data_IF_599618345939
#
_entry.id   IF_599618345939
#
_cell.length_a   1.000
_cell.length_b   1.000
_cell.length_c   1.000
_cell.angle_alpha   90.00
_cell.angle_beta   90.00
_cell.angle_gamma   90.00
#
_symmetry.space_group_name_H-M   'P 1'
#
loop_
_entity.id
_entity.type
_entity.pdbx_description
1 polymer ?
#
# COMPACT_ATOMS: atom_id res chain seq x y z
N UNK A 1 4.04 2.72 -4.90
CA UNK A 1 4.27 2.76 -6.65
C UNK A 1 4.06 1.64 -7.42
N UNK A 2 4.70 0.42 -7.61
CA UNK A 2 4.23 -0.53 -8.69
C UNK A 2 2.96 -1.03 -8.68
N UNK A 3 2.15 -1.20 -7.89
CA UNK A 3 0.70 -1.78 -7.92
C UNK A 3 -0.29 -0.74 -8.21
N UNK A 4 0.01 0.54 -8.47
CA UNK A 4 -0.78 1.53 -8.87
C UNK A 4 -0.29 2.04 -10.19
N UNK A 5 1.12 1.84 -10.33
CA UNK A 5 1.62 1.64 -11.99
C UNK A 5 1.05 0.62 -12.88
N UNK A 6 1.22 -0.63 -12.31
CA UNK A 6 0.64 -1.58 -12.92
C UNK A 6 -0.65 -1.63 -12.84
N UNK A 7 -1.21 -1.20 -12.11
CA UNK A 7 -2.90 -1.30 -12.19
C UNK A 7 -3.34 -0.16 -13.40
N UNK A 8 -2.78 0.96 -13.34
CA UNK A 8 -3.10 2.42 -13.73
C UNK A 8 -2.82 2.20 -15.35
N UNK A 9 -1.55 0.86 -16.01
CA UNK A 9 -1.31 0.70 -17.02
C UNK A 9 -2.37 -0.27 -17.80
N UNK A 10 -3.01 -0.86 -16.95
CA UNK A 10 -3.93 -2.02 -17.52
C UNK A 10 -5.34 -1.47 -17.74
N UNK A 11 -5.77 -0.60 -16.83
CA UNK A 11 -7.38 0.21 -16.57
C UNK A 11 -7.28 1.76 -16.13
N UNK A 12 -7.07 2.70 -16.27
CA UNK A 12 -7.06 3.72 -15.39
C UNK A 12 -8.19 3.66 -14.52
N UNK A 13 -8.04 4.18 -13.39
CA UNK A 13 -8.92 3.89 -11.52
C UNK A 13 -9.19 5.48 -11.66
N UNK A 14 -10.26 5.46 -11.78
CA UNK A 14 -10.97 6.48 -11.19
C UNK A 14 -10.53 6.60 -9.54
N UNK A 15 -10.86 8.27 -8.91
CA UNK A 15 -10.89 8.07 -7.68
C UNK A 15 -11.97 9.29 -6.95
N UNK A 16 -12.69 8.92 -6.30
CA UNK A 16 -13.34 9.42 -5.04
C UNK A 16 -13.22 10.44 -4.10
N UNK A 17 -14.37 11.61 -4.52
CA UNK A 17 -13.66 12.69 -3.50
C UNK A 17 -13.06 12.22 -2.01
N UNK A 18 -13.95 11.38 -1.66
CA UNK A 18 -13.26 11.10 0.16
C UNK A 18 -11.85 10.64 -0.46
N UNK A 19 -11.33 9.80 -0.97
CA UNK A 19 -9.80 9.61 -0.96
C UNK A 19 -8.91 10.19 -1.77
N UNK A 20 -9.45 11.38 -2.09
CA UNK A 20 -8.22 12.34 -2.57
C UNK A 20 -8.14 13.35 -1.76
N UNK A 21 -9.53 13.79 -0.71
CA UNK A 21 -9.06 14.50 0.13
C UNK A 21 -8.76 14.53 1.64
N UNK A 22 -9.19 13.32 1.79
CA UNK A 22 -8.95 12.10 3.26
C UNK A 22 -7.65 11.41 3.04
N UNK A 23 -7.73 10.39 2.69
CA UNK A 23 -6.99 8.88 2.57
C UNK A 23 -5.64 9.43 2.10
N UNK A 24 -5.83 9.97 0.69
CA UNK A 24 -4.25 9.87 -0.10
C UNK A 24 -3.84 11.36 0.51
N UNK A 25 -4.14 12.62 1.26
CA UNK A 25 -3.48 13.34 2.68
C UNK A 25 -3.05 12.44 3.47
N UNK A 26 -3.80 11.56 4.06
CA UNK A 26 -3.70 10.79 5.59
C UNK A 26 -2.32 9.98 5.32
N UNK A 27 -2.26 9.81 4.09
CA UNK A 27 -1.02 8.59 3.91
C UNK A 27 0.38 9.08 3.86
N UNK A 28 -0.16 10.85 2.98
CA UNK A 28 1.60 11.16 2.98
C UNK A 28 1.24 11.82 4.36
N UNK A 29 0.54 11.94 5.38
CA UNK A 29 0.80 12.88 6.87
C UNK A 29 1.21 11.62 7.43
N UNK A 30 0.94 10.28 7.21
CA UNK A 30 1.76 9.14 7.95
C UNK A 30 2.95 8.50 7.37
N UNK A 31 3.47 9.00 6.61
CA UNK A 31 5.22 8.73 5.88
C UNK A 31 5.45 10.36 6.84
N UNK A 32 5.28 11.35 6.54
CA UNK A 32 5.66 12.73 7.47
C UNK A 32 6.17 12.65 8.66
N UNK A 33 5.07 11.81 9.40
CA UNK A 33 5.00 11.66 10.66
C UNK A 33 6.02 10.76 11.10
N UNK A 34 6.23 9.79 10.45
CA UNK A 34 7.43 8.17 10.72
C UNK A 34 8.63 9.43 10.48
N UNK A 35 8.79 10.09 9.43
CA UNK A 35 9.96 11.23 9.03
C UNK A 35 10.47 11.81 10.70
N UNK A 36 8.99 12.35 11.06
CA UNK A 36 9.43 13.41 12.20
C UNK A 36 9.80 12.74 13.46
N UNK A 37 9.18 11.57 13.67
CA UNK A 37 9.49 10.52 14.91
C UNK A 37 11.04 10.14 14.84
N UNK A 38 11.44 9.77 13.51
CA UNK A 38 12.54 9.42 13.48
C UNK A 38 13.63 10.16 13.49
N UNK A 39 13.92 11.45 13.47
CA UNK A 39 14.32 12.55 13.82
C UNK A 39 14.25 13.33 14.98
N UNK A 40 13.04 12.74 15.29
CA UNK A 40 13.21 13.08 16.96
C UNK A 40 14.26 12.64 17.83
N UNK A 41 14.03 12.78 19.13
CA UNK A 41 14.81 12.29 20.28
C UNK A 41 14.59 11.39 21.38
N UNK A 42 15.22 10.06 20.90
CA UNK A 42 16.52 9.65 21.06
C UNK A 42 16.36 10.06 19.54
N UNK A 43 17.33 10.58 18.29
CA UNK A 43 17.59 10.29 17.05
C UNK A 43 17.91 8.86 16.62
N UNK A 44 17.22 8.88 15.76
CA UNK A 44 17.26 6.90 14.68
C UNK A 44 16.53 6.32 15.55
N UNK A 45 15.43 6.78 16.39
CA UNK A 45 14.64 5.22 17.31
C UNK A 45 13.23 5.99 17.36
N UNK A 46 12.06 5.25 16.80
CA UNK A 46 11.15 5.06 17.32
C UNK A 46 10.80 4.64 18.72
N UNK A 47 10.25 5.02 19.43
CA UNK A 47 10.32 4.50 20.63
C UNK A 47 8.68 4.30 21.48
N UNK A 48 9.22 2.97 22.10
CA UNK A 48 7.68 2.64 22.95
C UNK A 48 6.28 3.79 22.54
N UNK A 49 6.27 5.07 23.21
CA UNK A 49 5.93 5.91 23.05
C UNK A 49 4.91 6.61 21.87
N UNK A 50 6.04 6.89 21.20
CA UNK A 50 5.64 7.06 19.57
C UNK A 50 5.05 6.03 18.55
N UNK A 51 5.42 4.35 19.49
CA UNK A 51 4.56 3.92 19.10
C UNK A 51 3.41 3.50 19.02
N UNK A 52 2.82 4.00 20.23
CA UNK A 52 1.05 3.90 20.86
C UNK A 52 0.63 5.85 20.07
N UNK A 53 1.37 6.27 20.12
CA UNK A 53 0.92 7.36 19.43
C UNK A 53 0.03 6.85 17.70
N UNK A 54 1.13 6.38 17.33
CA UNK A 54 0.55 6.42 15.99
C UNK A 54 -0.09 4.95 15.89
N UNK A 55 -0.66 3.84 16.88
CA UNK A 55 -1.89 3.48 16.65
C UNK A 55 -2.97 4.11 17.38
N UNK A 56 -2.31 5.12 18.07
CA UNK A 56 -4.02 6.18 18.36
C UNK A 56 -4.37 6.65 16.48
N UNK A 57 -3.27 7.23 16.16
CA UNK A 57 -3.79 7.93 14.48
C UNK A 57 -4.62 6.73 13.79
N UNK A 58 -4.28 5.24 14.21
CA UNK A 58 -4.98 3.91 13.35
C UNK A 58 -6.39 3.66 13.98
N UNK A 59 -6.46 3.61 15.31
CA UNK A 59 -7.83 3.95 15.80
C UNK A 59 -8.56 5.03 15.30
N UNK A 60 -8.40 6.36 15.12
CA UNK A 60 -9.22 7.15 15.04
C UNK A 60 -9.33 7.12 12.72
N UNK A 61 -7.96 6.75 12.59
CA UNK A 61 -8.61 6.06 10.94
C UNK A 61 -9.69 5.14 10.99
N UNK A 62 -9.65 3.68 12.00
CA UNK A 62 -10.57 2.93 11.38
C UNK A 62 -11.99 3.72 12.10
N UNK A 63 -11.74 4.49 13.06
CA UNK A 63 -13.03 5.16 13.32
C UNK A 63 -13.84 6.07 12.25
N UNK A 64 -13.03 6.74 11.61
CA UNK A 64 -13.22 7.48 10.42
C UNK A 64 -14.17 6.55 9.52
N UNK A 65 -13.46 5.49 9.19
CA UNK A 65 -13.60 4.73 7.81
C UNK A 65 -15.18 3.82 8.12
N UNK A 66 -15.19 3.49 9.71
CA UNK A 66 -16.71 3.10 10.28
C UNK A 66 -17.81 3.88 10.05
N UNK A 67 -17.14 5.22 10.03
CA UNK A 67 -18.18 6.63 10.51
C UNK A 67 -18.65 6.79 9.14
N UNK A 68 -18.18 6.77 7.88
CA UNK A 68 -18.48 6.99 6.35
C UNK A 68 -19.01 6.17 6.05
N UNK A 69 -19.10 4.60 6.75
CA UNK A 69 -19.55 3.39 6.05
C UNK A 69 -21.13 3.50 6.67
N UNK A 70 -21.42 3.80 7.52
CA UNK A 70 -22.50 3.92 8.50
C UNK A 70 -23.96 5.03 8.16
N UNK A 71 -22.60 6.26 7.43
CA UNK A 71 -23.33 7.30 7.05
C UNK A 71 -23.96 6.77 5.20
N UNK A 72 -24.00 5.73 4.72
CA UNK A 72 -24.26 5.16 3.47
C UNK A 72 -23.94 5.72 2.50
N UNK A 73 -22.74 5.57 1.82
CA UNK A 73 -22.35 6.29 1.37
C UNK A 73 -23.33 6.78 -0.56
N UNK A 74 -23.54 7.43 -0.02
CA UNK A 74 -24.51 8.57 -1.35
C UNK A 74 -24.07 8.35 -2.92
N UNK A 75 -22.70 7.69 -3.18
CA UNK A 75 -21.90 7.24 -4.31
C UNK A 75 -21.49 6.06 -4.63
N UNK A 76 -22.61 5.28 -4.31
CA UNK A 76 -22.45 4.05 -4.97
C UNK A 76 -22.98 3.85 -6.14
N UNK A 77 -22.21 4.07 -7.19
CA UNK A 77 -22.86 3.02 -8.20
C UNK A 77 -23.83 1.89 -7.98
N UNK A 78 -24.65 1.33 -8.00
CA UNK A 78 -25.20 0.24 -8.18
C UNK A 78 -24.87 -1.10 -8.42
N UNK A 79 -23.98 -1.08 -8.08
CA UNK A 79 -23.37 -2.62 -8.78
C UNK A 79 -24.14 -3.38 -8.17
N UNK A 80 -24.64 -3.92 -9.11
CA UNK A 80 -25.62 -5.09 -9.09
C UNK A 80 -25.20 -6.65 -8.57
N UNK A 81 -25.00 -6.35 -7.45
CA UNK A 81 -24.25 -7.56 -6.20
C UNK A 81 -25.71 -8.44 -6.44
N UNK A 82 -25.73 -9.60 -6.73
CA UNK A 82 -26.25 -10.78 -6.60
C UNK A 82 -25.83 -11.02 -4.81
N UNK A 83 -27.01 -10.79 -3.76
CA UNK A 83 -26.38 -10.71 -2.46
C UNK A 83 -26.12 -12.26 -2.26
N UNK A 84 -25.10 -12.76 -1.45
CA UNK A 84 -24.73 -13.95 -0.91
C UNK A 84 -24.79 -14.36 0.41
N UNK A 85 -25.52 -15.22 0.52
CA UNK A 85 -25.59 -15.83 2.49
C UNK A 85 -24.43 -15.60 2.85
N UNK A 86 -24.54 -14.87 4.37
CA UNK A 86 -23.27 -14.60 4.83
C UNK A 86 -22.08 -15.93 5.24
N UNK A 87 -22.92 -17.22 5.18
CA UNK A 87 -21.86 -18.38 5.46
C UNK A 87 -20.98 -18.17 3.99
N UNK A 88 -21.88 -18.35 2.79
CA UNK A 88 -21.00 -18.60 1.58
C UNK A 88 -19.79 -17.00 1.46
N UNK A 89 -20.93 -15.97 1.83
CA UNK A 89 -19.66 -14.66 1.80
C UNK A 89 -18.27 -15.17 2.34
N UNK A 90 -18.53 -15.38 3.87
CA UNK A 90 -17.34 -15.59 4.63
C UNK A 90 -16.43 -16.82 4.32
N UNK A 91 -17.28 -18.10 3.97
CA UNK A 91 -16.32 -18.85 3.41
C UNK A 91 -15.55 -18.51 1.80
N UNK A 92 -16.19 -17.77 1.15
CA UNK A 92 -15.50 -17.38 -0.24
C UNK A 92 -13.77 -16.27 0.02
N UNK A 93 -14.50 -15.38 1.57
CA UNK A 93 -13.48 -14.59 1.80
C UNK A 93 -12.23 -15.31 2.09
N UNK A 94 -13.00 -16.43 3.16
CA UNK A 94 -11.52 -17.19 3.39
C UNK A 94 -10.46 -18.25 2.57
N UNK A 95 -11.61 -18.59 1.44
CA UNK A 95 -10.98 -19.41 0.33
C UNK A 95 -9.98 -18.56 -0.26
N UNK A 96 -10.75 -17.16 -0.67
CA UNK A 96 -9.91 -16.44 -1.88
C UNK A 96 -8.89 -15.60 -0.74
N UNK A 97 -8.51 -15.47 0.40
CA UNK A 97 -7.39 -15.24 1.21
C UNK A 97 -6.57 -16.25 1.43
N UNK A 98 -7.09 -17.28 1.67
CA UNK A 98 -6.00 -18.62 1.77
C UNK A 98 -5.24 -18.53 0.25
N UNK A 99 -6.00 -18.83 -0.83
CA UNK A 99 -5.46 -18.71 -2.17
C UNK A 99 -4.55 -17.51 -2.22
N UNK A 100 -4.67 -16.35 -2.18
CA UNK A 100 -3.74 -15.29 -1.93
C UNK A 100 -2.78 -15.64 -1.52
N UNK A 101 -2.85 -15.67 0.20
CA UNK A 101 -1.75 -15.85 0.76
C UNK A 101 -0.83 -17.16 0.06
N UNK A 102 -1.30 -18.40 0.34
CA UNK A 102 -1.23 -19.58 -0.55
C UNK A 102 -0.34 -19.55 -1.78
N UNK A 103 -0.88 -19.20 -2.53
CA UNK A 103 -0.19 -18.73 -3.94
C UNK A 103 0.74 -17.54 -4.29
N UNK A 104 0.77 -16.81 -3.35
CA UNK A 104 1.67 -15.64 -3.01
C UNK A 104 3.33 -16.22 -2.57
N UNK A 105 3.00 -17.01 -1.69
CA UNK A 105 4.41 -17.98 -0.87
C UNK A 105 4.75 -19.16 -1.84
N UNK A 106 4.10 -20.04 -2.23
CA UNK A 106 4.17 -20.82 -3.55
C UNK A 106 5.21 -19.99 -4.49
N UNK A 107 4.86 -18.97 -5.30
CA UNK A 107 5.24 -18.27 -6.25
C UNK A 107 6.79 -17.81 -5.73
N UNK A 108 6.43 -17.08 -4.81
CA UNK A 108 7.51 -15.88 -3.58
C UNK A 108 9.03 -16.92 -3.72
N UNK A 109 8.68 -18.59 -3.12
CA UNK A 109 9.59 -19.42 -2.67
C UNK A 109 10.01 -20.38 -3.98
N UNK A 110 9.35 -20.19 -5.17
CA UNK A 110 9.95 -20.90 -6.37
C UNK A 110 10.53 -20.01 -7.27
N UNK A 111 10.22 -18.45 -7.09
CA UNK A 111 10.96 -17.47 -7.59
C UNK A 111 12.45 -17.65 -6.79
N UNK A 112 12.72 -17.31 -5.30
CA UNK A 112 13.73 -17.75 -4.58
C UNK A 112 14.61 -18.31 -4.76
N UNK A 113 14.66 -19.33 -4.97
CA UNK A 113 14.82 -20.95 -5.17
C UNK A 113 15.46 -20.97 -6.33
N UNK A 114 14.76 -20.41 -7.82
CA UNK A 114 15.15 -20.30 -8.74
C UNK A 114 16.84 -19.28 -9.25
N UNK A 115 16.24 -18.36 -8.20
CA UNK A 115 17.19 -17.07 -8.16
C UNK A 115 18.47 -17.55 -7.73
N UNK A 116 18.27 -18.26 -6.21
CA UNK A 116 19.49 -19.27 -5.78
C UNK A 116 19.89 -19.96 -6.79
N UNK A 117 19.45 -20.59 -7.40
CA UNK A 117 20.57 -21.77 -8.19
C UNK A 117 21.05 -21.08 -9.25
N UNK A 118 20.72 -20.20 -9.78
CA UNK A 118 21.33 -18.74 -10.71
C UNK A 118 22.35 -18.16 -10.69
N UNK A 119 22.59 -18.16 -9.33
CA UNK A 119 23.73 -17.64 -7.71
C UNK A 119 23.31 -16.10 -8.11
N UNK A 120 22.77 -15.92 -8.07
CA UNK A 120 21.99 -14.21 -7.44
C UNK A 120 21.93 -14.51 -5.74
N UNK A 121 22.84 -12.83 -5.26
CA UNK A 121 22.70 -12.77 -3.94
C UNK A 121 21.64 -12.75 -3.17
N UNK A 122 21.87 -13.52 -1.80
CA UNK A 122 20.56 -13.41 -0.84
C UNK A 122 19.97 -11.59 -1.16
N UNK A 123 20.99 -10.92 -0.81
CA UNK A 123 20.44 -9.30 -0.69
C UNK A 123 19.74 -8.63 -1.54
N UNK A 124 20.14 -9.07 -2.86
CA UNK A 124 19.08 -8.80 -4.26
C UNK A 124 17.88 -9.88 -4.40
N UNK A 125 18.15 -11.07 -3.41
CA UNK A 125 16.82 -11.50 -3.94
C UNK A 125 15.74 -10.92 -2.80
N UNK A 126 16.08 -10.57 -1.56
CA UNK A 126 15.19 -9.77 -0.53
C UNK A 126 14.58 -8.13 -1.26
N UNK A 127 15.64 -8.19 -1.75
CA UNK A 127 14.71 -6.12 -2.29
C UNK A 127 14.15 -6.61 -3.78
N UNK A 128 14.01 -7.34 -4.14
CA UNK A 128 13.60 -8.03 -5.34
C UNK A 128 12.36 -8.80 -5.24
N UNK A 129 12.76 -10.02 -5.16
CA UNK A 129 11.57 -11.19 -5.18
C UNK A 129 10.67 -11.15 -4.03
N UNK A 130 11.43 -10.95 -2.86
CA UNK A 130 10.68 -11.30 -1.24
C UNK A 130 9.97 -9.92 -1.40
N UNK A 131 10.26 -8.53 -2.04
CA UNK A 131 9.15 -7.27 -1.40
C UNK A 131 8.52 -7.46 -2.30
N UNK A 132 8.55 -7.48 -3.68
CA UNK A 132 7.72 -7.69 -4.67
C UNK A 132 6.94 -8.74 -4.50
N UNK A 133 7.50 -9.78 -4.04
CA UNK A 133 6.37 -11.05 -3.26
C UNK A 133 4.92 -10.87 -2.16
N UNK A 134 5.89 -10.17 -1.35
CA UNK A 134 4.91 -9.66 -0.18
C UNK A 134 3.76 -8.70 -0.72
N UNK A 135 3.96 -7.91 -1.96
CA UNK A 135 2.54 -6.77 -2.94
C UNK A 135 1.61 -7.88 -3.65
N UNK A 136 2.16 -8.99 -4.02
CA UNK A 136 1.29 -10.05 -4.79
C UNK A 136 0.08 -9.88 -4.32
N UNK A 137 -0.51 -10.08 -3.28
CA UNK A 137 -2.14 -10.34 -2.77
C UNK A 137 -2.62 -8.57 -2.96
N UNK A 138 -1.87 -7.85 -2.75
CA UNK A 138 -2.55 -6.52 -2.99
C UNK A 138 -2.40 -6.19 -4.15
N UNK A 139 -1.29 -6.31 -5.44
CA UNK A 139 -1.32 -5.81 -7.17
C UNK A 139 -2.57 -7.02 -6.97
N UNK A 140 -2.42 -8.36 -6.73
CA UNK A 140 -3.79 -9.17 -7.73
C UNK A 140 -5.19 -9.06 -7.38
N UNK A 141 -5.46 -7.74 -5.63
CA UNK A 141 -6.76 -7.44 -5.77
C UNK A 141 -6.86 -6.36 -6.17
N UNK A 142 -5.70 -5.11 -6.42
CA UNK A 142 -6.07 -4.20 -7.15
C UNK A 142 -6.14 -4.36 -8.69
N UNK A 143 -5.76 -5.01 -9.45
CA UNK A 143 -5.89 -5.27 -10.29
C UNK A 143 -7.24 -6.15 -11.03
N UNK A 144 -7.68 -7.13 -10.49
CA UNK A 144 -8.77 -7.33 -10.59
C UNK A 144 -10.20 -6.67 -10.08
N UNK A 145 -10.05 -5.68 -9.21
CA UNK A 145 -10.99 -4.69 -8.58
C UNK A 145 -10.74 -3.75 -9.78
N UNK A 146 -9.69 -2.95 -10.14
CA UNK A 146 -9.76 -2.50 -11.46
C UNK A 146 -10.54 -2.80 -12.87
N UNK A 147 -10.37 -3.85 -13.03
CA UNK A 147 -10.80 -4.78 -14.16
C UNK A 147 -12.05 -5.06 -14.43
N UNK A 148 -12.90 -5.17 -12.78
CA UNK A 148 -14.37 -4.85 -12.56
C UNK A 148 -14.99 -3.85 -12.23
N UNK A 149 -14.06 -2.60 -12.62
CA UNK A 149 -14.41 -1.29 -12.51
C UNK A 149 -14.74 -0.68 -11.05
N UNK A 150 -14.09 -1.71 -9.91
CA UNK A 150 -14.54 -0.95 -8.98
C UNK A 150 -12.96 -0.35 -8.25
N UNK A 151 -13.07 0.65 -8.62
CA UNK A 151 -11.99 1.57 -8.75
C UNK A 151 -11.59 2.24 -7.33
N UNK A 152 -13.15 2.04 -6.37
CA UNK A 152 -12.54 2.02 -4.82
C UNK A 152 -11.94 1.03 -3.88
N UNK A 153 -11.95 -0.25 -4.73
CA UNK A 153 -11.33 -1.24 -3.85
C UNK A 153 -10.04 -1.16 -4.50
N UNK A 154 -9.62 -0.97 -6.10
CA UNK A 154 -8.13 -1.09 -6.22
C UNK A 154 -7.47 0.24 -5.85
N UNK A 155 -7.91 1.74 -5.40
CA UNK A 155 -6.98 2.66 -4.87
C UNK A 155 -7.13 2.34 -3.25
N UNK A 156 -7.96 2.36 -2.77
CA UNK A 156 -8.43 2.11 -0.96
C UNK A 156 -7.28 1.00 -0.94
N UNK A 157 -7.13 -0.02 -1.25
CA UNK A 157 -6.50 -1.54 -1.11
C UNK A 157 -4.61 -0.75 -1.21
N UNK A 158 -4.78 0.26 -2.00
CA UNK A 158 -2.64 0.52 -2.10
C UNK A 158 -3.33 1.81 -1.08
N UNK A 159 -3.81 2.89 -1.29
CA UNK A 159 -3.69 3.61 0.03
C UNK A 159 -3.65 3.28 1.14
N UNK A 160 -4.54 2.20 1.79
CA UNK A 160 -5.40 1.74 2.62
C UNK A 160 -4.10 1.17 3.60
N UNK A 161 -3.80 0.32 2.59
CA UNK A 161 -1.95 -0.67 2.44
C UNK A 161 -1.07 0.25 3.51
N UNK A 162 -0.72 1.62 2.78
CA UNK A 162 0.30 2.40 3.43
C UNK A 162 -0.12 2.76 4.50
N UNK A 163 -1.58 3.49 4.84
CA UNK A 163 -1.84 3.95 6.11
C UNK A 163 -1.70 2.78 7.05
N UNK A 164 -2.33 1.47 6.97
CA UNK A 164 -2.15 0.39 7.78
C UNK A 164 -1.08 -0.02 8.11
N UNK A 165 0.38 -0.16 7.33
CA UNK A 165 1.21 -0.48 7.29
C UNK A 165 1.99 -0.08 8.52
N UNK A 166 1.66 1.46 7.95
CA UNK A 166 2.69 3.03 8.70
C UNK A 166 1.90 2.73 10.51
N UNK A 167 0.65 2.80 10.47
CA UNK A 167 0.01 3.34 11.76
C UNK A 167 -0.05 1.85 12.94
N UNK A 168 -0.48 1.37 12.57
CA UNK A 168 -1.14 -0.62 13.01
C UNK A 168 0.51 -0.83 13.24
N UNK A 169 1.41 -1.18 11.89
CA UNK A 169 2.26 -2.56 11.93
C UNK A 169 3.64 -1.68 12.32
N UNK A 170 4.03 -0.64 11.89
CA UNK A 170 4.94 0.33 12.72
C UNK A 170 4.62 0.18 14.21
N UNK A 171 3.38 1.28 14.36
CA UNK A 171 3.06 1.54 16.23
C UNK A 171 3.22 0.09 16.60
N UNK A 172 2.71 -0.95 16.09
CA UNK A 172 2.51 -2.00 17.09
C UNK A 172 3.90 -2.75 17.76
N UNK A 173 4.84 -2.38 16.27
CA UNK A 173 6.45 -2.87 16.30
C UNK A 173 7.09 -2.24 17.50
N UNK A 174 6.70 -0.99 17.19
CA UNK A 174 7.56 -0.40 18.14
C UNK A 174 6.89 -0.28 19.56
N UNK A 175 5.62 -0.37 19.38
CA UNK A 175 5.14 -0.69 20.75
C UNK A 175 5.52 -1.57 21.82
N UNK A 176 6.22 -2.74 21.14
CA UNK A 176 6.32 -3.78 21.79
C UNK A 176 8.31 -3.60 21.79
N UNK A 177 8.91 -3.28 20.97
CA UNK A 177 9.97 -2.75 20.94
C UNK A 177 10.21 -1.92 20.03
N UNK A 178 11.20 -0.51 20.82
CA UNK A 178 11.72 0.33 19.97
C UNK A 178 12.51 0.14 18.84
N UNK A 179 11.95 0.65 17.70
CA UNK A 179 12.55 0.65 16.24
C UNK A 179 13.80 1.41 15.87
N UNK A 180 15.07 0.90 15.61
CA UNK A 180 15.69 1.61 14.90
C UNK A 180 15.58 1.96 13.48
N UNK A 181 16.09 3.57 12.96
CA UNK A 181 15.70 3.96 11.90
C UNK A 181 17.09 4.07 11.24
N UNK A 182 17.20 3.39 10.59
CA UNK A 182 18.97 3.55 9.44
C UNK A 182 18.81 4.84 8.82
N UNK A 183 19.89 5.15 8.27
CA UNK A 183 20.17 6.27 7.25
C UNK A 183 19.47 6.26 5.68
N UNK A 184 19.41 4.71 5.30
CA UNK A 184 18.86 4.28 4.39
C UNK A 184 17.25 4.17 4.75
N UNK A 185 16.75 3.60 5.66
CA UNK A 185 15.40 3.93 5.98
C UNK A 185 14.36 5.43 5.84
N UNK A 186 15.91 6.55 6.11
CA UNK A 186 15.17 7.64 5.81
C UNK A 186 15.10 8.27 4.24
N UNK A 187 16.21 7.83 3.87
CA UNK A 187 15.83 7.74 2.15
C UNK A 187 14.76 7.62 1.89
N UNK A 188 14.91 6.11 1.84
CA UNK A 188 13.32 5.37 1.34
C UNK A 188 11.69 6.31 2.23
N UNK A 189 11.84 6.86 3.17
CA UNK A 189 11.05 7.41 3.82
C UNK A 189 10.68 8.63 2.71
N UNK A 190 11.42 9.55 2.21
CA UNK A 190 11.84 10.71 1.74
C UNK A 190 11.21 9.98 0.17
N UNK A 191 11.15 8.80 -0.41
CA UNK A 191 10.99 8.51 -1.44
C UNK A 191 9.33 8.33 -1.31
N UNK A 192 9.09 7.46 -0.61
CA UNK A 192 7.40 7.35 -0.18
C UNK A 192 6.53 8.87 0.32
N UNK A 193 7.13 9.52 0.81
CA UNK A 193 6.69 10.95 1.09
C UNK A 193 6.23 11.91 -0.89
N UNK A 194 7.66 11.79 -1.32
CA UNK A 194 7.14 11.95 -2.56
C UNK A 194 6.92 11.41 -3.65
N UNK A 195 6.42 10.28 -3.41
CA UNK A 195 5.62 9.09 -4.31
C UNK A 195 4.27 9.66 -3.97
N UNK A 196 3.90 9.75 -2.60
CA UNK A 196 2.09 9.88 -2.02
C UNK A 196 1.86 11.17 -2.87
N UNK A 197 2.95 12.25 -2.56
CA UNK A 197 2.62 13.80 -3.02
C UNK A 197 2.57 13.97 -4.46
N UNK A 198 3.05 13.16 -5.42
CA UNK A 198 2.92 12.82 -6.60
C UNK A 198 1.48 11.97 -7.11
N UNK A 199 1.17 11.19 -6.32
CA UNK A 199 0.16 10.47 -6.34
C UNK A 199 -1.41 11.71 -6.14
N UNK A 200 -0.96 12.49 -5.18
CA UNK A 200 -2.06 13.46 -4.73
C UNK A 200 -1.74 14.60 -6.10
N UNK A 201 -1.46 14.72 -6.83
CA UNK A 201 -0.95 15.80 -7.91
C UNK A 201 -1.94 15.05 -8.98
N UNK A 202 -1.12 13.69 -9.45
CA UNK A 202 -1.77 12.98 -10.56
C UNK A 202 -3.20 12.68 -10.44
N UNK A 203 -4.13 13.12 -9.22
CA UNK A 203 -5.70 12.82 -9.48
C UNK A 203 -6.17 14.26 -9.92
N UNK A 204 -5.46 15.25 -10.24
CA UNK A 204 -5.74 16.81 -10.75
C UNK A 204 -4.99 16.60 -12.39
N UNK A 205 -4.31 15.96 -12.35
CA UNK A 205 -3.56 16.01 -14.38
C UNK A 205 -4.68 15.80 -15.32
N UNK A 206 -5.21 15.11 -15.04
CA UNK A 206 -6.22 14.05 -16.25
C UNK A 206 -7.58 14.88 -16.20
N UNK A 207 -8.74 14.18 -17.23
CA UNK A 207 -10.15 14.11 -17.28
C UNK A 207 -10.82 13.50 -16.27
N UNK A 208 -11.17 14.55 -15.07
CA UNK A 208 -11.77 14.29 -13.68
C UNK A 208 -10.85 13.21 -13.13
N UNK A 209 -10.89 13.23 -11.34
CA UNK A 209 -10.15 11.90 -10.51
C UNK A 209 -10.01 10.67 -10.70
N UNK A 210 -8.85 10.74 -11.50
CA UNK A 210 -8.77 9.10 -12.13
C UNK A 210 -6.57 9.56 -12.03
N UNK A 211 -6.44 7.63 -12.06
CA UNK A 211 -5.03 7.91 -12.67
C UNK A 211 -5.36 7.48 -13.73
N UNK A 212 -4.51 7.82 -15.18
CA UNK A 212 -4.09 7.77 -16.23
C UNK A 212 -2.98 6.47 -16.66
N UNK A 213 -3.43 5.54 -17.83
CA UNK A 213 -2.07 5.07 -18.26
C UNK A 213 -0.93 5.67 -18.19
N UNK A 214 -0.59 6.59 -18.47
CA UNK A 214 0.67 7.71 -18.62
C UNK A 214 1.60 7.62 -17.02
N UNK A 215 0.57 8.24 -16.39
CA UNK A 215 1.02 8.25 -14.63
C UNK A 215 1.31 7.00 -14.41
N UNK A 216 0.15 5.87 -14.89
CA UNK A 216 0.85 4.60 -13.81
C UNK A 216 2.38 4.39 -15.03
N UNK A 217 2.41 4.27 -16.17
CA UNK A 217 3.76 4.24 -16.65
C UNK A 217 5.01 4.88 -15.90
N UNK A 218 4.51 5.90 -15.28
CA UNK A 218 5.63 6.98 -14.61
C UNK A 218 5.51 6.24 -13.38
N UNK A 219 4.77 5.82 -12.54
CA UNK A 219 5.15 5.05 -11.57
C UNK A 219 6.17 4.34 -11.82
N UNK A 220 5.78 3.47 -12.50
CA UNK A 220 6.23 1.77 -12.74
C UNK A 220 7.97 2.13 -13.11
N UNK A 221 8.37 3.11 -13.95
CA UNK A 221 9.22 3.72 -14.15
C UNK A 221 10.29 4.40 -12.85
N UNK A 222 9.60 5.22 -11.63
CA UNK A 222 9.90 5.64 -10.78
C UNK A 222 10.24 4.36 -9.70
N UNK A 223 9.07 3.33 -9.57
CA UNK A 223 9.78 2.23 -9.32
C UNK A 223 11.09 1.63 -9.28
N UNK A 224 10.69 1.66 -10.78
CA UNK A 224 12.08 0.44 -11.40
C UNK A 224 13.73 1.18 -11.12
N UNK A 225 13.36 2.43 -11.34
CA UNK A 225 14.93 3.44 -11.13
C UNK A 225 15.28 3.50 -9.53
N UNK A 226 14.24 3.25 -8.63
CA UNK A 226 14.54 3.46 -7.27
C UNK A 226 14.94 1.80 -7.14
N UNK A 227 14.40 1.08 -7.51
CA UNK A 227 14.48 -0.40 -6.95
C UNK A 227 16.42 -0.35 -7.69
N UNK A 228 16.33 -0.11 -9.13
CA UNK A 228 17.77 -0.03 -9.28
C UNK A 228 19.09 0.72 -8.87
N UNK A 229 18.36 1.69 -8.45
CA UNK A 229 19.75 2.65 -7.56
C UNK A 229 20.09 1.40 -6.30
N UNK A 230 18.96 1.43 -5.78
CA UNK A 230 19.40 0.34 -4.14
C UNK A 230 19.84 -1.17 -4.63
N UNK A 231 20.11 -1.55 -5.56
CA UNK A 231 20.43 -2.84 -5.54
C UNK A 231 21.75 -2.75 -6.01
N UNK A 232 22.16 -0.99 -6.79
CA UNK A 232 23.57 -0.69 -7.41
C UNK A 232 24.42 -0.32 -5.48
N UNK A 233 23.89 0.63 -4.97
CA UNK A 233 24.32 1.25 -3.54
C UNK A 233 24.50 0.11 -2.91
#
# INVERSE_FOLDING_TARGET
MAILGVTALFVPIGIKRSTTWIEIPLAVLAAVLILILANGEPAGIITRAEGFCLLCFFAVFIAYTLFIAKRGGQETEEVNIKPYSLKKSVLFILLGLAGLVGGGRLLVDGAVSLAQMAGISERIIGLTIISIGTSLPELATSLIAARKKNADIAIGNVVGSNIFNTFLILGASAGISPLKVTTDSVTDLWVNIGVSVLLFIFVFTGKGRQINRWEGALFLTLYITYLTLLIVS
#
